data_IF_208785176200
#
_entry.id   IF_208785176200
#
_cell.length_a   1.000
_cell.length_b   1.000
_cell.length_c   1.000
_cell.angle_alpha   90.00
_cell.angle_beta   90.00
_cell.angle_gamma   90.00
#
_symmetry.space_group_name_H-M   'P 1'
#
loop_
_entity.id
_entity.type
_entity.pdbx_description
1 polymer ?
#
# COMPACT_ATOMS: atom_id res chain seq x y z
N UNK A 1 20.52 -20.72 7.90
CA UNK A 1 21.78 -21.01 8.78
C UNK A 1 22.38 -19.64 8.27
N UNK A 2 22.66 -19.06 8.91
CA UNK A 2 24.16 -17.69 9.47
C UNK A 2 24.56 -17.89 10.61
N UNK A 3 25.67 -18.11 11.35
CA UNK A 3 26.24 -18.10 12.49
C UNK A 3 25.47 -17.11 13.61
N UNK A 4 25.41 -18.02 14.48
CA UNK A 4 25.08 -16.99 15.94
C UNK A 4 26.36 -16.10 16.56
N UNK A 5 27.34 -16.74 15.66
CA UNK A 5 28.75 -15.90 16.17
C UNK A 5 29.04 -14.92 14.95
N UNK A 6 29.54 -13.87 14.86
CA UNK A 6 29.78 -12.95 13.80
C UNK A 6 30.27 -13.70 12.37
N UNK A 7 30.85 -15.22 11.95
CA UNK A 7 31.68 -15.95 11.55
C UNK A 7 30.41 -15.99 10.01
N UNK A 8 31.01 -16.05 8.93
CA UNK A 8 30.27 -16.48 8.24
C UNK A 8 30.99 -18.03 7.94
N UNK A 9 29.89 -18.86 8.49
CA UNK A 9 29.64 -20.64 8.02
C UNK A 9 30.30 -20.59 6.62
N UNK A 10 29.76 -20.38 5.70
CA UNK A 10 29.98 -20.66 4.19
C UNK A 10 30.71 -19.97 3.45
N UNK A 11 31.75 -19.69 2.79
CA UNK A 11 31.87 -18.89 1.90
C UNK A 11 31.42 -19.22 0.90
N UNK A 12 30.02 -20.05 0.13
CA UNK A 12 29.72 -20.24 -1.00
C UNK A 12 27.56 -20.99 -0.75
N UNK A 13 27.10 -20.33 -1.61
CA UNK A 13 25.76 -20.53 -1.29
C UNK A 13 25.67 -21.80 -1.71
N UNK A 14 26.03 -22.12 -3.05
CA UNK A 14 26.48 -23.74 -3.05
C UNK A 14 26.86 -24.71 -1.71
N UNK A 15 27.74 -24.42 -0.71
CA UNK A 15 27.62 -25.07 0.07
C UNK A 15 27.28 -25.16 1.07
N UNK A 16 26.67 -23.65 1.47
CA UNK A 16 25.25 -23.37 2.31
C UNK A 16 24.16 -24.60 1.81
N UNK A 17 23.78 -24.02 0.87
CA UNK A 17 22.70 -25.35 0.28
C UNK A 17 22.86 -27.07 0.52
N UNK A 18 24.20 -27.55 -0.01
CA UNK A 18 24.74 -28.94 0.16
C UNK A 18 24.38 -29.12 1.96
N UNK A 19 25.03 -28.49 3.00
CA UNK A 19 25.08 -28.59 4.13
C UNK A 19 23.73 -28.53 4.54
N UNK A 20 23.19 -27.57 4.53
CA UNK A 20 21.41 -27.71 4.77
C UNK A 20 20.76 -28.79 4.42
N UNK A 21 20.85 -29.32 3.50
CA UNK A 21 20.54 -30.75 2.56
C UNK A 21 20.88 -31.92 3.55
N UNK A 22 22.32 -31.83 3.77
CA UNK A 22 22.70 -33.15 5.05
C UNK A 22 22.23 -32.93 5.93
N UNK A 23 21.76 -31.92 6.49
CA UNK A 23 20.78 -31.32 7.80
C UNK A 23 19.48 -31.53 7.74
N UNK A 24 19.15 -32.18 6.77
CA UNK A 24 17.56 -33.11 6.41
C UNK A 24 16.77 -31.03 6.36
N UNK A 25 17.04 -30.32 6.29
CA UNK A 25 16.49 -29.65 5.76
C UNK A 25 15.84 -29.42 4.11
N UNK A 26 14.88 -28.85 3.88
CA UNK A 26 13.90 -29.39 2.53
C UNK A 26 14.63 -28.24 2.10
N UNK A 27 15.50 -28.62 0.48
CA UNK A 27 15.75 -27.14 -0.55
C UNK A 27 15.39 -27.68 -1.89
N UNK A 28 15.58 -25.89 -2.37
CA UNK A 28 14.77 -25.88 -3.53
C UNK A 28 15.82 -26.39 -4.55
N UNK A 29 15.67 -26.89 -5.57
CA UNK A 29 16.14 -27.16 -6.67
C UNK A 29 17.56 -26.23 -7.85
N UNK A 30 18.62 -26.63 -7.70
CA UNK A 30 19.80 -25.26 -7.64
C UNK A 30 20.61 -25.75 -9.06
N UNK A 31 20.64 -24.81 -9.70
CA UNK A 31 22.01 -25.07 -10.77
C UNK A 31 23.16 -23.96 -10.91
N UNK A 32 24.05 -24.52 -11.09
CA UNK A 32 25.36 -23.58 -11.22
C UNK A 32 25.84 -23.49 -12.32
N UNK A 33 25.80 -21.80 -12.66
CA UNK A 33 26.41 -22.27 -13.94
C UNK A 33 26.98 -20.91 -13.87
N UNK A 34 27.88 -20.47 -15.30
CA UNK A 34 29.01 -19.72 -15.47
C UNK A 34 28.46 -18.62 -16.60
N UNK A 35 27.69 -18.32 -17.15
CA UNK A 35 27.47 -17.44 -18.31
C UNK A 35 25.78 -17.13 -18.10
N UNK A 36 25.88 -15.60 -18.52
CA UNK A 36 24.71 -15.06 -18.63
C UNK A 36 23.58 -16.22 -19.25
N UNK A 37 23.88 -16.56 -20.52
CA UNK A 37 23.11 -17.09 -20.90
C UNK A 37 22.64 -18.58 -21.01
N UNK A 38 23.51 -19.45 -20.12
CA UNK A 38 23.32 -20.24 -19.26
C UNK A 38 21.81 -20.22 -18.32
N UNK A 39 21.99 -18.74 -17.77
CA UNK A 39 20.93 -18.69 -16.87
C UNK A 39 19.38 -17.76 -17.48
N UNK A 40 19.45 -17.60 -18.85
CA UNK A 40 18.09 -17.99 -19.78
C UNK A 40 17.90 -19.05 -20.08
N UNK A 41 18.72 -19.85 -20.17
CA UNK A 41 18.46 -21.06 -20.92
C UNK A 41 17.77 -21.94 -19.66
N UNK A 42 18.47 -22.14 -18.46
CA UNK A 42 17.66 -22.42 -17.15
C UNK A 42 16.19 -21.72 -16.81
N UNK A 43 16.51 -20.69 -17.30
CA UNK A 43 14.76 -19.76 -16.89
C UNK A 43 13.71 -20.62 -18.06
N UNK A 44 14.41 -20.74 -19.33
CA UNK A 44 13.71 -21.32 -19.83
C UNK A 44 13.14 -22.62 -19.87
N UNK A 45 13.93 -23.79 -19.56
CA UNK A 45 13.48 -24.65 -19.09
C UNK A 45 12.92 -25.15 -18.17
N UNK A 46 13.45 -24.38 -16.97
CA UNK A 46 11.81 -24.46 -15.59
C UNK A 46 10.70 -23.78 -15.95
N UNK A 47 10.34 -22.81 -16.92
CA UNK A 47 9.31 -22.36 -18.08
C UNK A 47 9.03 -23.45 -18.06
N UNK A 48 9.06 -24.07 -19.15
CA UNK A 48 8.67 -25.26 -19.86
C UNK A 48 7.81 -26.50 -19.04
N UNK A 49 8.63 -26.05 -17.66
CA UNK A 49 8.10 -27.45 -16.55
C UNK A 49 7.10 -26.65 -14.99
N UNK A 50 7.31 -25.56 -15.63
CA UNK A 50 6.41 -24.82 -14.24
C UNK A 50 5.03 -25.12 -13.63
N UNK A 51 4.18 -25.76 -15.13
CA UNK A 51 3.11 -26.58 -14.43
C UNK A 51 3.17 -27.66 -13.66
N UNK A 52 4.44 -28.40 -13.88
CA UNK A 52 4.20 -29.87 -13.44
C UNK A 52 5.04 -29.71 -11.81
N UNK A 53 5.80 -28.80 -11.56
CA UNK A 53 6.10 -28.36 -10.02
C UNK A 53 4.80 -28.82 -9.08
N UNK A 54 4.99 -29.47 -7.96
CA UNK A 54 4.65 -29.31 -6.74
C UNK A 54 4.27 -27.88 -6.10
N UNK A 55 4.87 -27.29 -6.66
CA UNK A 55 4.63 -25.56 -5.94
C UNK A 55 4.49 -24.40 -7.10
N UNK A 56 3.43 -23.30 -6.97
CA UNK A 56 3.96 -22.18 -8.11
C UNK A 56 5.50 -21.46 -7.67
N UNK A 57 6.18 -20.81 -8.87
CA UNK A 57 7.02 -20.31 -8.77
C UNK A 57 6.47 -18.97 -9.63
N UNK A 58 6.79 -17.83 -9.30
CA UNK A 58 6.79 -16.73 -10.31
C UNK A 58 8.32 -16.10 -11.38
N UNK A 59 9.09 -17.88 -11.16
CA UNK A 59 10.69 -16.60 -11.82
C UNK A 59 11.95 -17.59 -11.34
N UNK A 60 12.96 -17.21 -11.31
CA UNK A 60 14.46 -17.69 -10.44
C UNK A 60 15.08 -16.77 -9.93
N UNK A 61 15.64 -16.93 -8.95
CA UNK A 61 16.54 -16.26 -8.21
C UNK A 61 17.92 -16.40 -8.73
N UNK A 62 18.77 -15.15 -9.12
CA UNK A 62 20.01 -15.59 -9.77
C UNK A 62 20.82 -14.91 -8.54
N UNK A 63 21.78 -15.61 -7.95
CA UNK A 63 22.90 -15.19 -6.90
C UNK A 63 24.11 -15.38 -7.15
N UNK A 64 24.89 -14.44 -6.33
CA UNK A 64 26.09 -14.90 -6.79
C UNK A 64 26.58 -16.01 -6.08
N UNK A 65 27.76 -16.68 -6.40
CA UNK A 65 27.70 -18.16 -5.57
C UNK A 65 28.73 -17.83 -4.18
N UNK A 66 29.66 -16.67 -4.10
CA UNK A 66 29.94 -16.06 -2.97
C UNK A 66 28.91 -15.67 -2.16
N UNK A 67 29.13 -15.63 -0.88
CA UNK A 67 28.33 -15.00 0.07
C UNK A 67 29.06 -13.69 0.70
N UNK A 68 28.05 -12.61 0.21
CA UNK A 68 28.48 -11.27 0.84
C UNK A 68 27.68 -10.74 1.98
N UNK A 69 27.85 -10.62 2.86
CA UNK A 69 27.57 -9.91 4.05
C UNK A 69 26.71 -8.64 4.16
N UNK A 70 27.66 -7.88 3.65
CA UNK A 70 27.50 -5.99 3.52
C UNK A 70 26.38 -6.06 2.29
N UNK A 71 25.95 -6.87 0.87
CA UNK A 71 25.20 -6.86 0.26
C UNK A 71 24.01 -7.14 0.78
N UNK A 72 24.11 -8.48 1.49
CA UNK A 72 22.45 -8.87 2.74
C UNK A 72 22.03 -8.42 3.64
N UNK A 73 22.87 -7.62 4.08
CA UNK A 73 22.09 -6.33 4.98
C UNK A 73 21.32 -5.12 4.59
N UNK A 74 21.87 -5.35 3.29
CA UNK A 74 20.98 -3.89 2.24
C UNK A 74 19.31 -4.31 2.02
N UNK A 75 18.69 -3.34 2.49
CA UNK A 75 17.16 -3.57 1.87
C UNK A 75 16.63 -4.16 0.69
N UNK A 76 17.47 -4.16 -0.40
CA UNK A 76 17.78 -4.10 -1.76
C UNK A 76 18.92 -4.36 -2.11
N UNK A 77 19.02 -5.89 -1.98
CA UNK A 77 20.31 -6.21 -2.60
C UNK A 77 20.83 -6.33 -3.74
N UNK A 78 21.91 -6.32 -4.51
CA UNK A 78 22.68 -5.72 -5.34
C UNK A 78 23.46 -7.20 -6.14
N UNK A 79 23.59 -8.04 -5.29
CA UNK A 79 24.40 -9.46 -5.96
C UNK A 79 23.60 -10.68 -6.24
N UNK A 80 21.78 -9.92 -6.22
CA UNK A 80 21.22 -10.79 -6.39
C UNK A 80 19.85 -10.28 -6.97
N UNK A 81 19.11 -10.91 -7.97
CA UNK A 81 18.04 -10.85 -8.70
C UNK A 81 17.19 -11.55 -8.83
N UNK A 82 16.09 -11.31 -8.71
CA UNK A 82 14.83 -11.90 -9.25
C UNK A 82 14.28 -12.41 -10.50
N UNK A 83 15.20 -12.99 -11.47
CA UNK A 83 14.92 -12.97 -12.67
C UNK A 83 13.10 -13.96 -13.02
N UNK A 84 12.35 -12.91 -13.11
CA UNK A 84 10.57 -13.55 -13.36
C UNK A 84 10.54 -13.90 -14.62
N UNK A 85 9.35 -14.60 -14.54
CA UNK A 85 8.87 -15.47 -16.06
C UNK A 85 8.13 -14.13 -16.27
N UNK A 86 7.97 -14.46 -18.12
CA UNK A 86 6.67 -13.71 -19.06
C UNK A 86 5.44 -14.12 -17.87
N UNK A 87 4.88 -12.78 -17.64
CA UNK A 87 3.40 -12.52 -17.09
C UNK A 87 2.11 -13.30 -18.32
N UNK A 88 1.42 -14.34 -17.76
CA UNK A 88 0.54 -15.55 -18.25
C UNK A 88 0.20 -13.78 -18.62
N UNK A 89 0.08 -14.36 -20.28
CA UNK A 89 -0.97 -12.78 -20.71
C UNK A 89 -2.18 -13.86 -21.74
N UNK A 90 -3.42 -13.16 -21.40
CA UNK A 90 -4.51 -13.73 -21.98
C UNK A 90 -5.64 -12.46 -22.71
N UNK A 91 -5.91 -13.41 -23.81
CA UNK A 91 -7.08 -12.50 -24.85
C UNK A 91 -8.28 -12.72 -23.97
N UNK A 92 -8.86 -11.48 -23.96
CA UNK A 92 -10.39 -11.39 -23.50
C UNK A 92 -10.97 -10.28 -24.42
N UNK A 93 -12.23 -9.58 -24.28
CA UNK A 93 -13.01 -8.58 -24.57
C UNK A 93 -13.35 -7.62 -23.85
N UNK A 94 -13.09 -6.54 -24.18
CA UNK A 94 -13.79 -5.21 -23.02
C UNK A 94 -14.81 -4.82 -23.14
N UNK A 95 -16.01 -5.42 -22.23
CA UNK A 95 -17.43 -5.33 -22.08
C UNK A 95 -17.43 -3.69 -21.72
N UNK A 96 -16.46 -3.14 -20.47
CA UNK A 96 -17.20 -1.81 -20.09
C UNK A 96 -16.10 -1.15 -19.46
N UNK A 97 -16.20 0.28 -19.35
CA UNK A 97 -15.29 1.11 -18.37
C UNK A 97 -16.00 1.53 -17.02
N UNK A 98 -15.46 1.48 -15.47
CA UNK A 98 -16.33 1.73 -14.46
C UNK A 98 -14.74 2.70 -14.04
N UNK A 99 -15.77 3.74 -13.39
CA UNK A 99 -14.46 4.56 -12.59
C UNK A 99 -14.54 4.71 -11.28
N UNK A 100 -13.14 3.08 -10.56
CA UNK A 100 -13.14 3.38 -9.08
C UNK A 100 -12.63 4.70 -8.57
N UNK A 101 -13.43 4.56 -7.26
CA UNK A 101 -12.79 6.67 -6.81
C UNK A 101 -12.63 6.10 -5.63
N UNK A 102 -11.52 6.46 -5.06
CA UNK A 102 -10.74 6.64 -3.94
C UNK A 102 -10.35 7.81 -3.23
N UNK A 103 -11.41 8.03 -2.18
CA UNK A 103 -10.83 9.48 -1.84
C UNK A 103 -11.42 10.78 -3.23
N UNK A 104 -10.34 11.36 -3.82
CA UNK A 104 -10.99 12.13 -4.78
C UNK A 104 -10.64 11.88 -5.91
N UNK A 105 -9.93 10.81 -6.27
CA UNK A 105 -9.30 10.11 -7.72
C UNK A 105 -10.35 9.42 -8.06
N UNK A 106 -10.49 9.83 -9.56
CA UNK A 106 -10.89 8.68 -10.43
C UNK A 106 -10.10 7.57 -11.12
N UNK A 107 -10.02 6.46 -11.32
CA UNK A 107 -9.51 5.55 -11.51
C UNK A 107 -10.02 4.52 -12.86
N UNK A 108 -9.77 4.52 -13.83
CA UNK A 108 -10.49 3.00 -14.67
C UNK A 108 -9.93 2.11 -14.73
N UNK A 109 -10.97 0.95 -14.76
CA UNK A 109 -11.11 -0.36 -14.83
C UNK A 109 -12.02 -0.62 -15.35
N UNK A 110 -10.82 -1.38 -16.40
CA UNK A 110 -12.20 -2.34 -17.39
C UNK A 110 -12.86 -3.14 -17.06
N UNK A 111 -13.75 -3.88 -17.43
CA UNK A 111 -14.72 -4.73 -17.14
C UNK A 111 -14.65 -5.45 -18.65
N UNK A 112 -13.98 -7.10 -18.22
CA UNK A 112 -13.65 -7.96 -19.64
C UNK A 112 -14.59 -9.09 -19.53
N UNK A 113 -14.64 -9.48 -20.47
CA UNK A 113 -15.61 -10.87 -20.51
C UNK A 113 -14.52 -12.07 -19.92
N UNK A 114 -15.42 -12.78 -18.87
CA UNK A 114 -14.68 -14.00 -18.10
C UNK A 114 -13.30 -14.45 -18.70
N UNK A 115 -12.31 -14.78 -18.34
CA UNK A 115 -11.20 -15.47 -18.34
C UNK A 115 -10.57 -16.41 -17.32
N UNK A 116 -9.92 -17.44 -17.12
CA UNK A 116 -8.84 -18.06 -16.85
C UNK A 116 -7.69 -17.45 -16.82
N UNK A 117 -7.00 -16.96 -16.11
CA UNK A 117 -5.64 -15.90 -15.85
C UNK A 117 -4.51 -16.43 -15.00
N UNK A 118 -3.45 -17.57 -14.95
CA UNK A 118 -2.64 -17.55 -13.66
C UNK A 118 -3.81 -18.72 -12.54
N UNK A 119 -4.71 -19.38 -13.04
CA UNK A 119 -5.72 -20.33 -11.72
C UNK A 119 -6.44 -19.59 -11.25
N UNK A 120 -7.25 -17.91 -11.32
CA UNK A 120 -8.11 -17.27 -11.12
C UNK A 120 -8.99 -17.14 -12.33
N UNK A 121 -10.35 -16.69 -12.04
CA UNK A 121 -11.00 -16.19 -12.97
C UNK A 121 -11.06 -14.58 -12.94
N UNK A 122 -10.50 -13.63 -13.81
CA UNK A 122 -10.64 -12.18 -14.08
C UNK A 122 -11.75 -11.71 -15.01
N UNK A 123 -12.35 -10.97 -14.66
CA UNK A 123 -13.61 -9.93 -15.11
C UNK A 123 -13.06 -8.83 -14.90
N UNK A 124 -11.89 -8.14 -14.26
CA UNK A 124 -12.10 -6.79 -13.62
C UNK A 124 -10.13 -6.27 -13.85
N UNK A 125 -9.72 -5.66 -14.67
CA UNK A 125 -8.65 -5.02 -15.12
C UNK A 125 -7.94 -3.77 -14.90
N UNK A 126 -7.06 -3.19 -14.47
CA UNK A 126 -7.00 -1.79 -14.21
C UNK A 126 -6.48 -1.28 -15.60
N UNK A 127 -6.95 -0.47 -16.49
CA UNK A 127 -6.35 0.61 -16.90
C UNK A 127 -5.61 1.70 -16.26
N UNK A 128 -4.81 1.52 -15.00
CA UNK A 128 -4.00 2.97 -14.16
C UNK A 128 -4.66 4.41 -14.34
N UNK A 129 -5.20 4.69 -15.27
CA UNK A 129 -5.43 6.26 -15.68
C UNK A 129 -6.03 6.85 -16.85
N UNK A 130 -6.48 7.99 -17.25
CA UNK A 130 -6.38 8.41 -18.05
C UNK A 130 -5.59 8.41 -19.86
N UNK A 131 -4.91 8.62 -19.16
CA UNK A 131 -3.29 8.53 -20.90
C UNK A 131 -3.56 7.14 -21.34
N UNK A 132 -3.71 6.10 -20.23
CA UNK A 132 -3.42 4.56 -20.92
C UNK A 132 -4.65 4.44 -22.23
N UNK A 133 -5.40 4.77 -21.25
CA UNK A 133 -6.95 4.83 -22.88
C UNK A 133 -6.98 5.50 -23.83
N UNK A 134 -5.89 6.40 -23.53
CA UNK A 134 -5.73 7.26 -24.78
C UNK A 134 -4.70 6.77 -25.71
N UNK A 135 -3.42 6.36 -25.21
CA UNK A 135 -2.30 5.65 -25.70
C UNK A 135 -2.58 4.32 -26.49
N UNK A 136 -3.68 3.47 -25.69
CA UNK A 136 -4.38 2.26 -26.35
C UNK A 136 -5.08 2.55 -27.49
N UNK A 137 -5.78 3.73 -27.66
CA UNK A 137 -7.33 4.05 -28.39
C UNK A 137 -7.74 2.73 -27.95
N UNK A 138 -8.45 2.56 -26.91
CA UNK A 138 -9.18 1.46 -26.61
C UNK A 138 -10.22 2.02 -26.95
N UNK A 139 -11.43 1.00 -26.88
CA UNK A 139 -13.19 1.50 -27.08
C UNK A 139 -13.30 -0.23 -26.32
N UNK A 140 -14.60 1.01 -25.95
CA UNK A 140 -15.61 -0.79 -25.85
C UNK A 140 -15.99 -1.55 -26.67
N UNK A 141 -15.97 -2.96 -26.50
CA UNK A 141 -15.60 -4.01 -27.33
C UNK A 141 -14.61 -4.29 -27.99
N UNK A 142 -13.57 -3.44 -27.74
CA UNK A 142 -12.11 -4.06 -28.21
C UNK A 142 -11.49 -5.21 -27.69
N UNK A 143 -10.96 -6.28 -28.17
CA UNK A 143 -9.90 -7.30 -28.14
C UNK A 143 -8.93 -6.54 -27.73
N UNK A 144 -8.31 -7.60 -25.84
CA UNK A 144 -7.46 -6.93 -25.45
C UNK A 144 -6.84 -7.89 -24.92
N UNK A 145 -5.69 -7.81 -24.80
CA UNK A 145 -4.35 -8.42 -23.83
C UNK A 145 -4.59 -8.05 -22.61
N UNK A 146 -5.09 -8.88 -21.45
CA UNK A 146 -4.20 -8.32 -20.10
C UNK A 146 -3.66 -9.58 -19.36
N UNK A 147 -2.94 -9.15 -18.86
CA UNK A 147 -1.34 -10.22 -17.52
C UNK A 147 -1.80 -9.53 -16.57
N UNK A 148 -1.08 -10.44 -15.65
CA UNK A 148 -1.28 -9.75 -13.67
C UNK A 148 0.27 -9.65 -13.55
N UNK A 149 -0.21 -8.40 -13.15
CA UNK A 149 1.48 -8.12 -12.83
C UNK A 149 1.88 -8.41 -11.54
N UNK A 150 3.14 -9.75 -11.57
CA UNK A 150 3.42 -10.17 -9.79
C UNK A 150 2.08 -11.70 -9.77
N UNK A 151 1.21 -11.94 -10.62
CA UNK A 151 0.59 -13.04 -10.39
C UNK A 151 -0.77 -12.71 -9.71
N UNK A 152 -0.86 -11.06 -9.30
CA UNK A 152 -2.45 -10.53 -8.42
C UNK A 152 -2.72 -9.42 -9.39
N UNK A 153 -2.04 -8.44 -9.70
CA UNK A 153 -3.06 -7.46 -10.37
C UNK A 153 -3.12 -7.65 -11.78
N UNK A 154 -4.53 -7.88 -12.11
CA UNK A 154 -4.92 -8.01 -13.52
C UNK A 154 -5.13 -6.51 -14.07
N UNK A 155 -3.87 -6.43 -15.35
CA UNK A 155 -4.04 -5.49 -16.32
C UNK A 155 -4.44 -5.34 -17.52
N UNK A 156 -4.78 -3.93 -18.18
CA UNK A 156 -4.76 -3.94 -19.79
C UNK A 156 -3.29 -4.01 -20.03
N UNK A 157 -3.19 -4.62 -21.18
CA UNK A 157 -1.38 -4.13 -21.95
C UNK A 157 -1.52 -3.92 -23.24
N UNK A 158 -2.28 -4.31 -24.31
CA UNK A 158 -2.45 -3.52 -25.40
C UNK A 158 -3.71 -4.11 -25.96
N UNK A 159 -4.30 -3.33 -27.14
CA UNK A 159 -5.30 -3.69 -27.92
C UNK A 159 -4.87 -3.99 -28.65
N UNK A 160 -5.76 -5.83 -29.51
CA UNK A 160 -5.47 -6.24 -30.85
C UNK A 160 -6.07 -5.76 -31.92
N UNK A 161 -7.61 -5.79 -31.56
CA UNK A 161 -8.94 -5.53 -32.33
C UNK A 161 -9.74 -4.89 -32.07
N UNK A 162 -10.04 -3.41 -32.75
CA UNK A 162 -11.44 -2.91 -32.36
C UNK A 162 -12.38 -3.27 -33.50
N UNK A 163 -13.37 -3.73 -32.91
CA UNK A 163 -14.60 -3.81 -34.04
C UNK A 163 -15.21 -2.18 -34.39
N UNK A 164 -15.70 -2.34 -35.58
CA UNK A 164 -16.39 -0.89 -35.89
C UNK A 164 -17.30 -1.01 -35.17
N UNK A 165 -17.74 -1.41 -34.51
CA UNK A 165 -19.29 -1.74 -33.84
C UNK A 165 -18.69 -0.72 -32.48
N UNK A 166 -17.47 -0.54 -32.05
CA UNK A 166 -16.94 -0.05 -30.87
C UNK A 166 -17.36 1.48 -30.26
N UNK A 167 -17.29 1.58 -29.46
CA UNK A 167 -17.90 2.51 -28.54
C UNK A 167 -17.02 3.05 -27.66
N UNK A 168 -16.82 4.71 -28.26
CA UNK A 168 -16.00 5.45 -27.14
C UNK A 168 -15.54 5.10 -25.74
N UNK A 169 -14.75 5.37 -25.04
CA UNK A 169 -15.25 5.46 -23.21
C UNK A 169 -15.06 6.69 -23.06
N UNK A 170 -15.96 7.21 -22.39
CA UNK A 170 -16.51 7.97 -21.86
C UNK A 170 -15.69 8.47 -20.14
N UNK A 171 -14.86 9.70 -20.37
CA UNK A 171 -14.09 9.53 -19.07
C UNK A 171 -14.99 11.11 -17.99
N UNK A 172 -15.49 10.76 -16.86
CA UNK A 172 -16.60 11.14 -16.43
C UNK A 172 -15.88 13.04 -15.98
N UNK A 173 -16.66 13.91 -16.54
CA UNK A 173 -16.06 15.35 -16.18
C UNK A 173 -16.84 16.37 -15.14
N UNK A 174 -17.59 15.83 -14.19
CA UNK A 174 -18.30 16.07 -12.65
C UNK A 174 -18.16 15.06 -11.73
N UNK A 175 -18.15 15.60 -11.21
CA UNK A 175 -17.42 14.65 -10.03
C UNK A 175 -19.16 13.89 -9.05
N UNK A 176 -19.42 12.91 -8.99
CA UNK A 176 -20.66 12.46 -9.19
C UNK A 176 -21.20 12.73 -7.33
N UNK A 177 -20.75 13.57 -6.71
CA UNK A 177 -20.63 13.84 -4.63
C UNK A 177 -20.87 15.51 -4.57
N UNK A 178 -20.32 15.69 -5.28
CA UNK A 178 -20.15 17.68 -4.93
C UNK A 178 -20.17 18.24 -6.47
N UNK A 179 -20.31 17.58 -7.47
CA UNK A 179 -20.66 18.35 -8.73
C UNK A 179 -19.61 19.18 -9.29
N UNK A 180 -18.63 19.68 -8.97
CA UNK A 180 -17.44 19.89 -9.19
C UNK A 180 -16.66 19.15 -10.14
N UNK A 181 -16.44 20.14 -11.21
CA UNK A 181 -15.45 19.79 -12.56
C UNK A 181 -13.89 18.99 -12.61
N UNK A 182 -13.95 17.71 -12.62
CA UNK A 182 -12.87 17.11 -12.49
C UNK A 182 -11.86 17.85 -13.22
N UNK A 183 -10.43 17.52 -12.80
CA UNK A 183 -9.10 17.97 -13.17
C UNK A 183 -8.90 16.63 -13.95
N UNK A 184 -8.04 16.51 -15.48
CA UNK A 184 -7.61 15.40 -16.01
C UNK A 184 -6.13 15.91 -16.57
N UNK A 185 -5.27 14.90 -15.59
CA UNK A 185 -3.84 15.98 -15.42
C UNK A 185 -3.23 14.20 -16.70
N UNK A 186 -4.28 13.69 -17.37
CA UNK A 186 -3.93 12.21 -18.03
C UNK A 186 -3.14 11.33 -17.11
N UNK A 187 -2.02 11.15 -16.28
CA UNK A 187 -1.85 10.87 -15.61
C UNK A 187 -2.63 10.47 -14.15
N UNK A 188 -3.70 11.16 -14.41
CA UNK A 188 -4.49 11.01 -12.92
C UNK A 188 -6.13 11.98 -13.41
N UNK A 189 -7.09 11.38 -12.95
CA UNK A 189 -8.72 12.00 -12.80
C UNK A 189 -8.77 12.01 -11.06
N UNK A 190 -9.15 13.82 -11.25
CA UNK A 190 -9.24 13.72 -9.77
C UNK A 190 -10.40 14.98 -9.57
N UNK A 191 -11.18 15.13 -8.22
CA UNK A 191 -11.54 16.09 -7.61
C UNK A 191 -11.35 17.36 -6.78
N UNK A 192 -11.44 18.47 -7.97
CA UNK A 192 -10.28 19.40 -6.86
C UNK A 192 -10.73 20.05 -5.58
N UNK A 193 -12.55 19.67 -5.44
CA UNK A 193 -12.71 20.38 -4.19
C UNK A 193 -12.47 19.70 -2.92
N UNK A 194 -11.79 20.40 -2.23
CA UNK A 194 -11.23 19.88 -1.04
C UNK A 194 -12.32 19.92 0.00
N UNK A 195 -13.16 20.45 -0.18
CA UNK A 195 -14.75 20.45 1.16
C UNK A 195 -15.78 18.72 0.50
N UNK A 196 -15.20 18.61 -0.70
CA UNK A 196 -16.08 17.25 -1.60
C UNK A 196 -16.19 16.22 -0.22
N UNK A 197 -17.53 15.56 -0.02
CA UNK A 197 -17.91 14.87 0.62
C UNK A 197 -17.23 13.52 1.10
N UNK A 198 -16.30 12.95 -0.72
CA UNK A 198 -15.54 11.63 -0.12
C UNK A 198 -13.96 12.08 0.33
N UNK A 199 -13.84 13.57 0.00
CA UNK A 199 -12.34 13.53 0.77
C UNK A 199 -12.31 13.22 2.52
N UNK A 200 -13.38 13.76 2.98
CA UNK A 200 -13.90 13.70 4.29
C UNK A 200 -14.29 12.10 4.60
N UNK A 201 -15.19 11.46 4.03
CA UNK A 201 -15.00 10.42 4.49
C UNK A 201 -14.01 9.15 3.95
N UNK A 202 -13.02 9.39 3.15
CA UNK A 202 -11.77 8.72 2.47
C UNK A 202 -11.21 8.86 3.75
N UNK A 203 -11.06 10.57 4.79
CA UNK A 203 -10.18 10.90 6.02
C UNK A 203 -10.63 10.06 6.83
N UNK A 204 -11.80 9.83 7.34
CA UNK A 204 -12.50 9.10 8.28
C UNK A 204 -11.98 7.74 7.81
N UNK A 205 -12.62 6.81 7.35
CA UNK A 205 -12.18 5.59 6.54
C UNK A 205 -10.58 5.37 6.60
N UNK A 206 -9.40 6.06 6.40
CA UNK A 206 -8.36 6.08 6.50
C UNK A 206 -7.57 6.31 7.82
N UNK A 207 -8.36 6.80 8.76
CA UNK A 207 -7.88 6.97 10.02
C UNK A 207 -8.44 5.54 10.69
N UNK A 208 -9.45 5.03 10.61
CA UNK A 208 -10.14 4.22 11.22
C UNK A 208 -8.65 2.84 11.15
N UNK A 209 -8.74 2.81 9.29
CA UNK A 209 -7.53 1.80 8.94
C UNK A 209 -6.18 1.82 9.51
N UNK A 210 -5.70 3.17 9.52
CA UNK A 210 -4.72 3.52 10.12
C UNK A 210 -4.42 2.91 11.36
N UNK A 211 -5.34 3.60 12.22
CA UNK A 211 -5.33 2.64 13.77
C UNK A 211 -5.46 1.63 14.12
N UNK A 212 -5.43 0.89 12.91
CA UNK A 212 -6.29 -1.09 13.08
C UNK A 212 -7.30 -0.64 13.46
N UNK A 213 -8.66 0.02 13.47
CA UNK A 213 -9.75 -0.30 14.57
C UNK A 213 -10.59 -1.28 13.65
N UNK A 214 -10.37 -2.60 14.72
CA UNK A 214 -10.98 -3.87 14.18
C UNK A 214 -12.87 -3.60 14.37
N UNK A 215 -13.63 -4.46 14.03
CA UNK A 215 -14.78 -4.34 14.12
C UNK A 215 -15.91 -2.80 13.91
N UNK A 216 -15.02 -2.13 13.45
CA UNK A 216 -15.64 -0.66 12.56
C UNK A 216 -15.92 -0.84 11.35
N UNK A 217 -16.97 -1.69 10.78
CA UNK A 217 -17.61 -2.04 9.55
C UNK A 217 -17.67 -0.83 8.78
N UNK A 218 -17.25 -0.44 7.99
CA UNK A 218 -16.88 0.88 7.14
C UNK A 218 -17.96 0.99 6.33
N UNK A 219 -18.84 -0.24 5.84
CA UNK A 219 -20.36 -0.36 5.15
C UNK A 219 -21.08 -0.18 5.72
N UNK A 220 -21.04 -0.81 7.36
CA UNK A 220 -22.59 -0.98 8.18
C UNK A 220 -22.50 0.21 9.43
N UNK A 221 -21.20 1.03 9.46
CA UNK A 221 -21.61 1.45 10.27
C UNK A 221 -20.69 3.16 9.58
N UNK A 222 -19.43 3.08 9.19
CA UNK A 222 -19.25 4.23 8.58
C UNK A 222 -19.73 5.41 7.59
N UNK A 223 -20.20 4.29 6.51
CA UNK A 223 -21.17 5.06 5.76
C UNK A 223 -22.49 5.68 6.35
N UNK A 224 -22.79 4.90 7.08
CA UNK A 224 -24.50 5.64 7.43
C UNK A 224 -24.39 6.57 8.48
N UNK A 225 -23.22 6.56 9.36
CA UNK A 225 -23.20 7.48 10.40
C UNK A 225 -22.34 8.97 9.75
N UNK A 226 -22.01 8.51 8.60
CA UNK A 226 -21.31 9.54 7.57
C UNK A 226 -22.68 10.19 6.85
N UNK A 227 -23.69 9.34 5.95
CA UNK A 227 -24.95 10.05 5.50
C UNK A 227 -25.69 10.88 6.38
N UNK A 228 -25.70 10.27 7.89
CA UNK A 228 -26.90 10.88 8.57
C UNK A 228 -25.95 12.15 8.89
N UNK A 229 -25.07 12.47 8.48
CA UNK A 229 -24.15 13.46 9.26
C UNK A 229 -23.71 13.86 10.82
N UNK A 230 -23.59 12.69 11.04
CA UNK A 230 -23.36 12.11 12.77
C UNK A 230 -21.82 11.77 12.94
N UNK A 231 -21.11 11.87 11.75
CA UNK A 231 -19.90 12.25 11.78
C UNK A 231 -19.14 13.02 10.62
N UNK A 232 -18.63 14.03 10.55
CA UNK A 232 -18.02 14.84 9.67
C UNK A 232 -16.34 14.93 9.60
N UNK A 233 -16.63 14.71 10.86
CA UNK A 233 -14.32 14.81 11.01
C UNK A 233 -14.17 13.94 11.96
N UNK A 234 -13.06 13.60 12.42
CA UNK A 234 -11.95 12.46 12.78
C UNK A 234 -12.70 12.78 14.53
N UNK A 235 -12.49 13.76 15.02
CA UNK A 235 -12.97 13.88 16.34
C UNK A 235 -14.31 13.89 16.52
N UNK A 236 -15.51 13.63 15.68
CA UNK A 236 -16.53 12.69 16.50
C UNK A 236 -16.63 11.58 16.05
N UNK A 237 -15.81 10.78 15.67
CA UNK A 237 -15.75 9.21 15.84
C UNK A 237 -15.64 9.13 17.54
N UNK A 238 -14.59 10.33 18.14
CA UNK A 238 -14.58 9.92 19.35
C UNK A 238 -15.72 10.74 20.20
N UNK A 239 -17.11 11.10 19.87
CA UNK A 239 -17.91 11.30 20.26
C UNK A 239 -18.95 10.47 20.42
N UNK A 240 -18.99 8.86 19.36
CA UNK A 240 -20.03 8.25 19.22
C UNK A 240 -20.35 7.18 20.75
N UNK A 241 -21.85 7.17 20.72
CA UNK A 241 -22.29 6.38 21.68
C UNK A 241 -22.59 5.10 21.27
N UNK A 242 -22.89 3.70 21.81
CA UNK A 242 -23.30 2.52 21.21
C UNK A 242 -25.22 2.94 20.89
N UNK A 243 -25.58 4.04 21.42
CA UNK A 243 -27.08 4.34 20.71
C UNK A 243 -26.95 4.62 19.25
N UNK A 244 -25.89 5.68 18.88
CA UNK A 244 -25.53 6.02 17.54
C UNK A 244 -25.52 5.22 16.52
N UNK A 245 -24.69 3.77 16.77
CA UNK A 245 -24.58 3.16 15.85
C UNK A 245 -25.61 1.70 15.70
N UNK A 246 -26.57 1.29 17.02
CA UNK A 246 -27.61 0.24 17.05
C UNK A 246 -28.81 0.91 16.13
N UNK A 247 -28.81 2.34 15.93
CA UNK A 247 -29.88 2.60 14.72
C UNK A 247 -29.89 1.95 13.18
N UNK A 248 -28.91 1.42 12.65
CA UNK A 248 -28.58 0.89 11.75
C UNK A 248 -28.91 -0.39 11.69
N UNK A 249 -29.26 -1.16 10.57
CA UNK A 249 -29.43 -2.40 10.09
C UNK A 249 -28.19 -3.20 10.32
N UNK A 250 -28.80 -4.69 10.78
CA UNK A 250 -27.14 -5.00 10.59
C UNK A 250 -26.13 -5.11 11.74
N UNK A 251 -26.10 -3.47 12.79
CA UNK A 251 -25.43 -3.67 13.86
C UNK A 251 -26.32 -3.79 15.29
N UNK A 252 -25.35 -4.99 15.80
CA UNK A 252 -25.95 -5.40 17.11
C UNK A 252 -25.41 -4.42 17.99
N UNK A 253 -25.87 -4.15 19.15
CA UNK A 253 -25.24 -3.84 20.29
C UNK A 253 -23.83 -3.80 21.03
N UNK A 254 -23.68 -5.69 20.63
CA UNK A 254 -22.35 -5.89 21.18
C UNK A 254 -21.38 -5.85 20.06
N UNK A 255 -21.87 -5.65 18.77
CA UNK A 255 -20.94 -5.50 18.20
C UNK A 255 -20.59 -3.62 17.69
N UNK A 256 -21.09 -3.14 17.96
CA UNK A 256 -21.62 -1.16 18.20
C UNK A 256 -20.22 -1.21 19.20
N UNK A 257 -20.60 -1.75 20.46
CA UNK A 257 -19.74 -1.75 21.65
C UNK A 257 -18.29 -2.12 21.38
N UNK A 258 -17.88 -3.49 20.83
CA UNK A 258 -16.56 -3.85 20.43
C UNK A 258 -15.93 -2.52 19.33
N UNK A 259 -16.88 -1.81 18.47
CA UNK A 259 -16.03 -1.29 17.59
C UNK A 259 -15.50 0.15 18.56
N UNK A 260 -16.54 1.20 19.01
CA UNK A 260 -15.99 1.90 19.86
C UNK A 260 -14.75 1.67 20.70
N UNK A 261 -15.21 0.35 22.04
CA UNK A 261 -13.93 -0.19 22.61
C UNK A 261 -12.74 -0.36 21.97
N UNK A 262 -12.52 -0.57 20.35
CA UNK A 262 -11.39 -0.73 19.99
C UNK A 262 -10.87 0.56 19.41
N UNK A 263 -11.76 1.04 19.12
CA UNK A 263 -11.61 2.90 19.04
C UNK A 263 -11.06 3.24 19.96
N UNK A 264 -11.69 3.42 20.85
CA UNK A 264 -10.86 3.72 22.28
C UNK A 264 -9.52 2.99 22.98
N UNK A 265 -9.30 1.91 22.21
CA UNK A 265 -8.37 1.00 23.01
C UNK A 265 -6.96 2.11 22.40
N UNK A 266 -7.00 2.74 21.67
CA UNK A 266 -5.74 3.85 20.73
C UNK A 266 -5.75 4.73 21.30
N UNK A 267 -4.99 5.10 22.81
CA UNK A 267 -4.66 6.22 23.12
C UNK A 267 -3.81 7.40 22.74
N UNK A 268 -2.87 6.45 22.18
CA UNK A 268 -1.61 7.18 21.75
C UNK A 268 -0.87 6.94 20.24
N UNK A 269 -0.20 7.98 19.43
CA UNK A 269 -0.03 7.42 18.63
C UNK A 269 1.30 8.73 18.39
N UNK A 270 2.39 7.36 17.59
CA UNK A 270 3.70 8.78 16.64
C UNK A 270 2.57 9.71 15.36
N UNK A 271 3.91 10.70 15.87
CA UNK A 271 3.12 12.05 14.81
C UNK A 271 3.29 11.50 13.52
N UNK A 272 3.84 10.55 13.20
CA UNK A 272 4.33 9.84 11.80
C UNK A 272 2.31 9.58 11.30
N UNK A 273 2.20 8.48 12.19
CA UNK A 273 1.31 7.59 12.10
C UNK A 273 -0.54 8.61 12.42
N UNK A 274 -0.05 9.87 12.95
CA UNK A 274 -1.26 10.79 13.56
C UNK A 274 -1.03 11.32 11.99
N UNK A 275 -0.06 12.16 11.52
CA UNK A 275 -0.45 13.11 9.99
C UNK A 275 -0.38 12.65 9.15
N UNK A 276 -0.28 10.94 8.92
CA UNK A 276 -0.60 9.60 7.64
C UNK A 276 -2.05 9.60 8.14
N UNK A 277 -2.75 9.58 9.13
CA UNK A 277 -4.09 9.06 8.98
C UNK A 277 -5.39 10.17 8.61
N UNK A 278 -4.59 11.24 8.67
CA UNK A 278 -5.11 13.06 8.35
C UNK A 278 -6.00 12.84 6.52
N UNK A 279 -4.91 11.53 6.28
CA UNK A 279 -4.88 11.71 4.47
C UNK A 279 -4.41 13.28 3.86
N UNK A 280 -3.73 13.38 4.32
CA UNK A 280 -3.12 14.42 3.65
C UNK A 280 -2.41 13.98 2.24
N UNK A 281 -2.60 14.98 0.86
CA UNK A 281 -1.95 14.50 -0.53
C UNK A 281 -0.53 14.01 -0.88
N UNK A 282 -0.27 12.49 -1.28
CA UNK A 282 1.04 12.24 -1.18
C UNK A 282 1.71 12.10 0.12
N UNK A 283 1.39 12.55 1.02
CA UNK A 283 1.90 11.86 2.32
C UNK A 283 1.84 11.47 3.36
N UNK A 284 2.63 10.19 3.53
CA UNK A 284 2.26 8.45 3.95
C UNK A 284 2.86 8.97 5.45
N UNK A 285 2.81 8.27 6.27
CA UNK A 285 3.41 7.77 7.40
C UNK A 285 5.04 7.23 7.27
N UNK A 286 5.54 6.59 6.62
CA UNK A 286 6.96 6.95 6.16
C UNK A 286 7.68 8.07 5.98
N UNK A 287 6.63 8.88 4.91
CA UNK A 287 7.39 10.05 4.55
C UNK A 287 7.27 11.15 5.82
N UNK A 288 6.44 11.26 6.48
CA UNK A 288 6.25 11.86 7.73
C UNK A 288 7.38 11.53 8.97
N UNK A 289 7.43 10.17 8.77
CA UNK A 289 8.73 9.87 9.81
C UNK A 289 10.29 10.38 9.54
N UNK A 290 10.46 10.48 8.36
CA UNK A 290 11.80 11.37 8.03
C UNK A 290 11.83 12.85 8.41
N UNK A 291 10.43 13.37 8.44
CA UNK A 291 10.80 14.17 8.18
C UNK A 291 10.90 14.81 10.72
N UNK A 292 10.05 14.01 10.95
CA UNK A 292 10.27 13.96 12.17
C UNK A 292 11.35 13.14 12.69
N UNK A 293 12.12 12.21 12.60
CA UNK A 293 13.86 11.90 12.60
C UNK A 293 14.38 13.07 11.95
N UNK A 294 14.36 14.06 11.02
CA UNK A 294 15.24 15.29 10.86
C UNK A 294 14.54 16.31 12.12
N UNK A 295 14.21 16.10 13.04
CA UNK A 295 13.69 17.24 14.35
C UNK A 295 12.82 17.90 14.44
N UNK A 296 11.36 17.93 12.98
CA UNK A 296 10.55 18.32 13.06
C UNK A 296 9.17 17.51 13.94
N UNK A 297 9.72 16.82 15.21
CA UNK A 297 9.11 15.73 15.63
C UNK A 297 7.72 16.99 16.77
N UNK A 298 7.03 17.56 16.10
CA UNK A 298 5.72 17.98 16.91
C UNK A 298 5.17 18.83 15.69
N UNK A 299 3.64 18.57 16.04
CA UNK A 299 2.83 19.40 14.70
C UNK A 299 2.97 21.07 14.66
N UNK A 300 3.78 21.76 15.72
CA UNK A 300 3.86 23.03 15.56
C UNK A 300 5.05 23.27 14.87
N UNK A 301 5.94 22.25 15.22
CA UNK A 301 7.40 22.52 14.67
C UNK A 301 7.01 22.58 12.81
N UNK A 302 6.64 21.83 12.41
CA UNK A 302 5.93 21.51 10.81
C UNK A 302 5.13 22.50 10.67
N UNK A 303 4.19 22.66 11.40
CA UNK A 303 3.18 24.48 10.96
C UNK A 303 4.46 25.52 11.17
N UNK A 304 5.40 25.64 11.69
CA UNK A 304 6.10 27.21 12.10
C UNK A 304 7.48 26.52 10.68
N UNK A 305 7.66 25.62 10.15
CA UNK A 305 8.48 25.74 9.34
C UNK A 305 8.23 25.99 7.99
N UNK A 306 9.72 26.16 7.21
CA UNK A 306 9.31 26.92 5.62
C UNK A 306 9.21 25.55 4.82
N UNK A 307 8.97 25.62 3.80
CA UNK A 307 9.31 24.87 2.43
C UNK A 307 10.51 24.55 2.32
N UNK A 308 11.76 25.29 2.20
CA UNK A 308 12.99 25.76 1.94
C UNK A 308 13.83 24.51 3.12
N UNK A 309 13.30 24.23 4.91
CA UNK A 309 13.84 23.59 5.41
C UNK A 309 13.52 21.97 5.87
N UNK A 310 11.86 22.42 5.12
CA UNK A 310 11.39 20.71 4.66
C UNK A 310 12.63 20.06 3.46
N UNK A 311 12.48 21.11 2.36
CA UNK A 311 13.20 20.10 1.31
C UNK A 311 14.81 19.56 1.58
N UNK A 312 15.07 20.35 2.52
CA UNK A 312 17.00 19.63 3.00
C UNK A 312 16.21 18.47 3.46
N UNK A 313 15.77 17.91 4.16
CA UNK A 313 15.34 16.43 3.98
C UNK A 313 15.65 15.29 3.22
N UNK A 314 16.32 14.40 3.31
CA UNK A 314 16.41 13.39 2.26
C UNK A 314 15.22 12.51 1.92
N UNK A 315 14.67 12.67 0.82
CA UNK A 315 13.63 12.26 0.18
C UNK A 315 12.66 13.37 -0.05
N UNK A 316 12.90 14.66 0.49
CA UNK A 316 11.63 15.73 0.37
C UNK A 316 12.01 16.61 -1.13
N UNK A 317 11.70 16.52 -1.64
CA UNK A 317 11.18 17.74 -2.88
C UNK A 317 10.67 18.64 -2.67
N UNK A 318 11.11 19.64 -3.40
CA UNK A 318 9.94 20.97 -2.99
C UNK A 318 8.26 20.53 -3.00
N UNK A 319 7.93 20.21 -4.02
CA UNK A 319 6.71 19.51 -3.89
C UNK A 319 6.29 19.11 -2.99
N UNK A 320 6.95 18.03 -2.28
CA UNK A 320 6.80 16.98 -1.64
C UNK A 320 5.98 17.86 0.09
N UNK A 321 7.42 19.25 0.03
CA UNK A 321 7.96 19.69 1.29
C UNK A 321 6.44 20.66 1.15
N UNK A 322 6.21 21.39 0.47
CA UNK A 322 4.74 22.34 -0.15
C UNK A 322 3.40 21.58 0.33
N UNK A 323 3.54 20.40 -0.07
CA UNK A 323 2.04 19.24 0.19
C UNK A 323 1.85 19.38 2.14
N UNK A 324 3.32 18.85 2.09
CA UNK A 324 3.31 18.33 3.44
C UNK A 324 2.76 19.86 4.91
N UNK A 325 3.34 20.76 4.18
CA UNK A 325 3.27 22.16 4.94
C UNK A 325 1.93 22.90 4.84
N UNK A 326 1.62 22.78 3.89
CA UNK A 326 -0.03 23.11 3.32
C UNK A 326 -1.02 22.67 3.62
N UNK A 327 -0.87 21.01 3.74
CA UNK A 327 -2.00 20.33 4.43
C UNK A 327 -2.08 19.98 5.96
N UNK A 328 -0.88 20.49 6.62
CA UNK A 328 -0.79 20.64 8.07
C UNK A 328 -1.40 21.71 8.13
N UNK A 329 -0.80 23.26 8.02
CA UNK A 329 -1.55 24.14 8.17
C UNK A 329 -2.84 24.12 7.80
N UNK A 330 -3.60 23.76 7.11
CA UNK A 330 -4.94 23.78 6.44
C UNK A 330 -5.88 22.59 7.46
N UNK A 331 -5.26 21.77 7.84
CA UNK A 331 -5.81 20.92 8.72
C UNK A 331 -5.50 20.67 10.10
N UNK A 332 -4.23 21.94 10.65
CA UNK A 332 -4.35 22.03 11.96
C UNK A 332 -5.28 22.43 12.84
N UNK A 333 -6.46 22.78 12.58
CA UNK A 333 -7.87 23.20 13.16
C UNK A 333 -8.37 21.78 13.49
N UNK A 334 -8.62 20.54 12.45
CA UNK A 334 -8.85 19.51 12.83
C UNK A 334 -8.30 18.64 13.62
N UNK A 335 -6.64 18.84 13.49
CA UNK A 335 -6.00 17.86 14.48
C UNK A 335 -5.91 18.38 15.91
N UNK A 336 -6.04 19.70 15.88
CA UNK A 336 -5.89 20.43 16.91
C UNK A 336 -7.26 19.87 17.81
N UNK A 337 -8.67 19.90 17.65
CA UNK A 337 -9.97 19.53 17.97
C UNK A 337 -9.81 18.20 17.99
N UNK A 338 -9.15 17.30 17.47
CA UNK A 338 -9.33 15.71 17.74
C UNK A 338 -8.44 15.87 19.43
N UNK A 339 -7.05 16.48 19.21
CA UNK A 339 -6.39 16.46 20.61
C UNK A 339 -6.81 16.77 21.68
N UNK A 340 -7.75 17.64 21.52
CA UNK A 340 -8.85 18.46 22.34
C UNK A 340 -9.92 17.40 23.10
N UNK A 341 -10.01 16.74 22.55
CA UNK A 341 -11.02 15.37 22.64
C UNK A 341 -10.47 14.12 23.98
N UNK A 342 -8.80 14.51 24.38
CA UNK A 342 -8.59 13.72 25.30
C UNK A 342 -8.39 11.93 24.88
N UNK A 343 -8.98 12.09 23.51
CA UNK A 343 -9.30 10.57 23.58
C UNK A 343 -7.68 9.73 22.88
N UNK A 344 -7.42 10.54 22.39
CA UNK A 344 -6.03 10.27 21.32
C UNK A 344 -4.88 11.07 21.76
N UNK A 345 -3.73 11.19 22.00
CA UNK A 345 -2.87 11.93 21.98
C UNK A 345 -1.91 11.62 20.85
N UNK A 346 -0.61 12.43 21.11
CA UNK A 346 0.62 12.29 20.53
C UNK A 346 1.71 11.89 20.86
N UNK A 347 2.30 10.83 20.86
CA UNK A 347 3.46 9.99 21.68
C UNK A 347 4.83 11.38 21.57
N UNK A 348 5.17 11.70 22.56
CA UNK A 348 6.31 12.34 22.60
C UNK A 348 7.86 11.59 22.15
N UNK A 349 8.42 11.89 21.14
CA UNK A 349 9.38 11.46 20.43
C UNK A 349 10.95 11.60 21.62
N UNK A 350 10.99 11.07 22.62
CA UNK A 350 11.93 10.61 23.84
C UNK A 350 13.37 11.07 22.66
N UNK A 351 13.94 11.71 22.45
CA UNK A 351 15.47 11.76 22.23
C UNK A 351 16.15 10.88 22.85
N UNK A 352 15.95 9.63 22.66
CA UNK A 352 16.99 8.29 23.40
C UNK A 352 18.32 8.44 22.36
N UNK A 353 19.21 9.34 22.86
CA UNK A 353 20.21 9.41 22.43
C UNK A 353 21.09 7.73 22.88
N UNK A 354 20.99 7.63 23.84
CA UNK A 354 21.60 6.36 24.23
C UNK A 354 22.13 5.11 23.46
N UNK A 355 20.97 4.47 22.65
CA UNK A 355 20.94 3.51 21.48
C UNK A 355 21.19 3.58 20.50
N UNK A 356 21.48 5.00 19.67
CA UNK A 356 20.92 5.32 18.39
C UNK A 356 22.15 4.43 17.76
N UNK A 357 22.42 3.79 17.10
CA UNK A 357 23.08 2.66 15.92
C UNK A 357 23.24 1.30 16.04
N UNK A 358 22.74 0.79 17.67
CA UNK A 358 23.02 -0.38 18.73
C UNK A 358 21.69 -0.99 17.86
N UNK A 359 22.26 -2.64 16.99
CA UNK A 359 21.05 -3.41 16.85
C UNK A 359 20.82 -4.30 18.24
N UNK A 360 20.05 -5.06 18.41
CA UNK A 360 19.29 -5.83 19.75
C UNK A 360 18.67 -6.72 19.05
N UNK A 361 19.41 -8.32 19.54
CA UNK A 361 18.15 -9.28 19.48
C UNK A 361 17.67 -9.87 20.87
N UNK A 362 16.87 -9.83 20.78
CA UNK A 362 16.30 -10.37 21.84
C UNK A 362 15.63 -12.37 21.17
N UNK A 363 16.36 -12.81 22.45
CA UNK A 363 16.29 -14.43 22.35
C UNK A 363 15.66 -14.52 23.50
N UNK A 364 14.99 -15.51 23.39
CA UNK A 364 13.80 -16.34 24.65
C UNK A 364 12.60 -15.31 24.70
N UNK A 365 12.20 -15.84 25.66
CA UNK A 365 10.45 -15.25 26.19
C UNK A 365 10.68 -14.58 26.84
N UNK A 366 9.98 -13.36 26.52
CA UNK A 366 9.40 -12.13 27.44
C UNK A 366 8.34 -11.98 28.27
N UNK A 367 9.17 -12.23 29.20
CA UNK A 367 8.38 -12.73 30.88
C UNK A 367 6.69 -11.57 31.07
N UNK A 368 6.67 -10.29 30.59
CA UNK A 368 5.88 -9.27 30.70
C UNK A 368 5.49 -8.59 29.47
N UNK A 369 5.60 -8.90 28.29
CA UNK A 369 5.33 -8.27 26.97
C UNK A 369 5.09 -9.24 26.15
N UNK A 370 4.08 -8.92 25.11
CA UNK A 370 4.05 -10.09 23.48
C UNK A 370 4.80 -9.21 23.08
N UNK A 371 5.78 -9.96 22.28
CA UNK A 371 6.83 -10.50 20.94
C UNK A 371 6.13 -8.94 20.14
N UNK A 372 5.12 -9.22 19.55
CA UNK A 372 4.54 -8.21 18.91
C UNK A 372 4.55 -6.98 19.04
N UNK A 373 4.54 -7.03 20.80
CA UNK A 373 4.16 -5.35 21.38
C UNK A 373 5.68 -4.27 21.97
N UNK A 374 6.86 -6.28 21.20
CA UNK A 374 8.29 -4.96 21.91
C UNK A 374 8.63 -5.04 20.58
N UNK A 375 8.99 -5.23 19.27
CA UNK A 375 8.91 -4.88 18.03
C UNK A 375 8.19 -3.96 17.34
#
# INVERSE_FOLDING_TARGET
AISLTDNVVFASEVKKLKWLKNQNFPTIKTKVVHKPQEVIKVREDIFNIRSTLEYGIDGLVIKGNDIDTEDMQRAKPMKQVAFKFQAEEIKTKLLDVQWSISGHNYTPVAIVEKVNLAGSNVSRASLANPNLIEELGIKIGSEVVISKRGDIIPKIERVIKTPSDAREISVPQICEECNTTLINEGTRLFCPNEDCPKRIYYRLARWIKKLNVKHFSEKLMLKPLFKTGKVRKIADLYKLEIKDLVLFEGVKETSAKKALDNLNAVKEVSLAKFIGGFAIENIGEDLTQRIVDAGFNTLDKIKNTSIHQLSQVEGFARKTAQQLLEGVIKLYPHMEELLNTNKIKIQEKSQGKKLKGLSFCFTGKLNTIKRAAAE
#
